data_IF_211417294949
#
_entry.id   IF_211417294949
#
_cell.length_a   1.000
_cell.length_b   1.000
_cell.length_c   1.000
_cell.angle_alpha   90.00
_cell.angle_beta   90.00
_cell.angle_gamma   90.00
#
_symmetry.space_group_name_H-M   'P 1'
#
loop_
_entity.id
_entity.type
_entity.pdbx_description
1 polymer ?
#
# COMPACT_ATOMS: atom_id res chain seq x y z
N UNK A 1 -7.71 -18.87 6.43
CA UNK A 1 -6.88 -18.69 7.59
C UNK A 1 -5.74 -17.86 6.80
N UNK A 2 -5.26 -17.77 5.37
CA UNK A 2 -4.02 -16.70 5.54
C UNK A 2 -4.80 -15.37 5.52
N UNK A 3 -3.57 -14.53 5.24
CA UNK A 3 -3.87 -12.69 5.46
C UNK A 3 -3.19 -12.26 4.26
N UNK A 4 -2.09 -12.10 3.83
CA UNK A 4 -1.11 -11.98 3.30
C UNK A 4 -0.95 -12.70 2.08
N UNK A 5 -0.67 -12.67 0.86
CA UNK A 5 -0.38 -13.90 0.05
C UNK A 5 0.31 -13.27 -1.09
N UNK A 6 1.51 -13.36 -1.76
CA UNK A 6 2.14 -13.21 -2.66
C UNK A 6 2.74 -14.33 -4.17
N UNK A 7 2.40 -13.74 -5.01
CA UNK A 7 1.78 -14.06 -6.39
C UNK A 7 3.98 -13.73 -7.18
N UNK A 8 4.60 -14.70 -7.14
CA UNK A 8 5.81 -14.49 -7.83
C UNK A 8 5.16 -14.72 -9.77
N UNK A 9 4.17 -15.64 -9.72
CA UNK A 9 4.03 -15.84 -11.07
C UNK A 9 3.39 -14.99 -11.67
N UNK A 10 3.64 -14.84 -13.31
CA UNK A 10 3.09 -14.15 -14.37
C UNK A 10 2.19 -13.87 -14.66
N UNK A 11 1.57 -14.92 -14.94
CA UNK A 11 -0.12 -15.62 -14.94
C UNK A 11 -0.98 -14.16 -14.04
N UNK A 12 -0.58 -13.83 -13.22
CA UNK A 12 -1.50 -13.08 -12.31
C UNK A 12 -0.88 -11.49 -12.58
N UNK A 13 -2.27 -10.76 -13.12
CA UNK A 13 -1.50 -9.30 -12.63
C UNK A 13 -1.39 -8.60 -11.53
N UNK A 14 -1.85 -9.16 -10.65
CA UNK A 14 -1.72 -8.13 -9.07
C UNK A 14 -0.51 -9.68 -8.81
N UNK A 15 0.55 -8.72 -7.90
CA UNK A 15 1.68 -9.53 -7.17
C UNK A 15 1.84 -9.44 -5.89
N UNK A 16 0.32 -9.47 -4.89
CA UNK A 16 0.00 -9.89 -3.54
C UNK A 16 -1.16 -9.06 -3.69
N UNK A 17 -1.81 -9.94 -2.99
CA UNK A 17 -3.28 -9.94 -2.34
C UNK A 17 -3.28 -9.92 -0.58
N UNK A 18 -4.14 -9.40 -0.17
CA UNK A 18 -4.46 -9.38 1.33
C UNK A 18 -6.25 -9.45 1.73
N UNK A 19 -6.37 -10.71 2.40
CA UNK A 19 -7.98 -11.00 2.77
C UNK A 19 -8.36 -10.10 4.00
N UNK A 20 -9.05 -9.04 3.65
CA UNK A 20 -8.92 -7.85 5.00
C UNK A 20 -10.15 -8.62 6.03
N UNK A 21 -11.14 -9.63 5.67
CA UNK A 21 -11.87 -9.86 6.40
C UNK A 21 -11.71 -11.26 7.65
N UNK A 22 -10.01 -11.42 7.02
CA UNK A 22 -9.58 -12.38 8.04
C UNK A 22 -8.89 -11.95 8.86
N UNK A 23 -8.43 -10.77 9.24
CA UNK A 23 -8.36 -9.55 9.86
C UNK A 23 -8.72 -9.16 10.93
N UNK A 24 -10.48 -9.12 10.37
CA UNK A 24 -10.87 -8.11 11.22
C UNK A 24 -12.44 -8.71 10.57
N UNK A 25 -13.77 -9.31 11.75
CA UNK A 25 -14.78 -9.81 10.72
C UNK A 25 -15.44 -8.71 10.60
N UNK A 26 -15.11 -7.10 11.20
CA UNK A 26 -15.35 -5.66 10.76
C UNK A 26 -15.39 -5.10 9.19
N UNK A 27 -14.50 -6.07 8.89
CA UNK A 27 -13.96 -5.21 7.31
C UNK A 27 -14.66 -6.17 6.12
N UNK A 28 -15.91 -6.34 6.58
CA UNK A 28 -16.95 -6.83 5.51
C UNK A 28 -17.91 -7.19 6.40
N UNK A 29 -19.68 -7.06 5.61
CA UNK A 29 -20.79 -6.97 6.04
C UNK A 29 -20.75 -9.17 6.08
N UNK A 30 -21.75 -9.48 7.28
CA UNK A 30 -21.22 -10.70 7.84
C UNK A 30 -22.07 -11.52 6.37
N UNK A 31 -21.43 -12.92 6.48
CA UNK A 31 -21.32 -13.80 5.42
C UNK A 31 -20.92 -13.27 4.04
N UNK A 32 -19.99 -12.37 4.09
CA UNK A 32 -19.24 -12.07 3.00
C UNK A 32 -17.38 -11.65 3.17
N UNK A 33 -16.66 -11.52 2.48
CA UNK A 33 -15.57 -11.26 1.99
C UNK A 33 -14.77 -10.34 1.98
N UNK A 34 -13.75 -9.54 1.91
CA UNK A 34 -13.08 -8.51 1.32
C UNK A 34 -11.60 -8.75 1.07
N UNK A 35 -11.19 -8.55 -0.29
CA UNK A 35 -10.01 -9.06 -1.03
C UNK A 35 -9.35 -7.71 -1.76
N UNK A 36 -8.09 -7.11 -1.11
CA UNK A 36 -7.32 -6.20 -1.63
C UNK A 36 -6.25 -6.80 -2.26
N UNK A 37 -6.13 -6.51 -3.90
CA UNK A 37 -4.97 -6.89 -4.85
C UNK A 37 -4.51 -5.80 -5.38
N UNK A 38 -2.81 -5.92 -4.86
CA UNK A 38 -1.82 -4.98 -5.30
C UNK A 38 -0.90 -5.36 -6.79
N UNK A 39 -1.35 -4.36 -7.41
CA UNK A 39 -1.08 -4.15 -8.81
C UNK A 39 -0.22 -3.12 -9.30
N UNK A 40 1.46 -3.51 -8.97
CA UNK A 40 2.24 -2.71 -10.08
C UNK A 40 2.42 -2.31 -11.52
N UNK A 41 2.74 -1.00 -11.40
CA UNK A 41 2.80 -0.72 -13.07
C UNK A 41 3.64 0.19 -13.33
N UNK A 42 4.54 0.66 -14.01
CA UNK A 42 5.29 1.75 -14.41
C UNK A 42 5.07 1.78 -15.71
N UNK A 43 5.99 2.58 -16.57
CA UNK A 43 6.39 3.15 -17.97
C UNK A 43 6.35 2.24 -19.06
N UNK A 44 7.19 0.84 -18.16
CA UNK A 44 7.51 -0.65 -18.93
C UNK A 44 6.24 -1.43 -18.63
N UNK A 45 5.93 -1.43 -17.81
CA UNK A 45 4.58 -2.29 -17.29
C UNK A 45 3.51 -1.69 -17.73
N UNK A 46 2.97 -1.46 -18.33
CA UNK A 46 1.66 -0.53 -18.57
C UNK A 46 0.57 -1.49 -18.21
N UNK A 47 -0.96 -1.14 -17.61
CA UNK A 47 -1.77 -1.86 -17.12
C UNK A 47 -2.91 -1.15 -17.59
N UNK A 48 -3.94 -1.83 -18.85
CA UNK A 48 -5.45 -1.16 -18.95
C UNK A 48 -6.25 -0.85 -18.08
N UNK A 49 -6.52 -0.08 -17.64
CA UNK A 49 -7.43 0.58 -16.33
C UNK A 49 -8.73 0.43 -16.14
N UNK A 50 -9.05 0.38 -17.79
CA UNK A 50 -10.77 -0.05 -18.03
C UNK A 50 -10.79 -1.39 -17.48
N UNK A 51 -10.04 -2.46 -18.04
CA UNK A 51 -10.49 -3.77 -17.71
C UNK A 51 -9.87 -4.07 -16.40
N UNK A 52 -9.27 -3.13 -15.82
CA UNK A 52 -8.29 -4.05 -14.46
C UNK A 52 -8.92 -4.91 -13.39
N UNK A 53 -10.00 -4.72 -13.27
CA UNK A 53 -11.30 -5.11 -12.25
C UNK A 53 -11.80 -6.41 -13.07
N UNK A 54 -12.09 -6.53 -14.53
CA UNK A 54 -12.47 -7.94 -14.99
C UNK A 54 -11.23 -8.98 -14.99
N UNK A 55 -9.79 -7.99 -15.00
CA UNK A 55 -8.28 -8.84 -14.71
C UNK A 55 -8.26 -9.74 -13.67
N UNK A 56 -8.59 -9.12 -12.94
CA UNK A 56 -8.70 -9.06 -11.13
C UNK A 56 -9.16 -10.16 -11.07
N UNK A 57 -10.65 -10.32 -11.15
CA UNK A 57 -11.95 -11.21 -10.69
C UNK A 57 -11.44 -12.30 -11.63
N UNK A 58 -10.78 -12.34 -13.06
CA UNK A 58 -10.61 -13.64 -13.63
C UNK A 58 -9.53 -14.20 -12.77
N UNK A 59 -8.58 -13.76 -12.39
CA UNK A 59 -7.32 -14.02 -11.88
C UNK A 59 -7.59 -14.70 -10.27
N UNK A 60 -8.89 -13.82 -9.71
CA UNK A 60 -9.05 -14.73 -8.47
C UNK A 60 -9.91 -15.99 -8.61
N UNK A 61 -10.33 -16.40 -9.84
CA UNK A 61 -11.13 -17.65 -9.83
C UNK A 61 -10.08 -18.57 -10.37
N UNK A 62 -9.00 -18.02 -10.82
CA UNK A 62 -7.56 -19.03 -11.39
C UNK A 62 -7.49 -19.31 -10.16
N UNK A 63 -6.83 -18.62 -9.12
CA UNK A 63 -6.35 -18.32 -7.91
C UNK A 63 -7.16 -19.50 -6.67
N UNK A 64 -8.73 -20.03 -7.23
CA UNK A 64 -9.61 -20.15 -6.19
C UNK A 64 -9.84 -19.47 -4.94
N UNK A 65 -9.87 -18.37 -5.26
CA UNK A 65 -10.39 -17.27 -3.83
C UNK A 65 -11.89 -16.99 -4.11
N UNK A 66 -12.46 -17.19 -5.06
CA UNK A 66 -13.90 -16.90 -5.86
C UNK A 66 -13.68 -17.77 -6.87
N UNK A 67 -15.81 -18.38 -6.56
CA UNK A 67 -16.15 -18.99 -7.56
C UNK A 67 -16.58 -17.94 -8.45
N UNK A 68 -16.99 -18.48 -9.93
CA UNK A 68 -17.54 -18.01 -11.13
C UNK A 68 -18.98 -17.34 -10.98
N UNK A 69 -19.41 -18.14 -9.89
CA UNK A 69 -20.78 -17.42 -9.66
C UNK A 69 -21.04 -16.48 -7.97
N UNK A 70 -19.49 -16.56 -8.07
CA UNK A 70 -19.77 -15.44 -6.80
C UNK A 70 -20.40 -14.06 -6.94
N UNK A 71 -21.39 -13.34 -6.08
CA UNK A 71 -21.65 -11.69 -6.30
C UNK A 71 -20.25 -11.04 -5.88
N UNK A 72 -19.65 -10.09 -6.90
CA UNK A 72 -18.76 -8.92 -6.12
C UNK A 72 -20.08 -7.83 -5.57
N UNK A 73 -20.07 -7.95 -4.51
CA UNK A 73 -21.21 -6.68 -4.08
C UNK A 73 -20.64 -5.28 -4.36
N UNK A 74 -19.38 -5.08 -4.26
CA UNK A 74 -18.35 -4.21 -4.42
C UNK A 74 -16.72 -4.02 -5.04
N UNK A 75 -17.09 -2.99 -5.44
CA UNK A 75 -15.33 -2.59 -6.36
C UNK A 75 -14.47 -1.38 -5.95
N UNK A 76 -13.77 -1.23 -6.06
CA UNK A 76 -13.26 -0.03 -5.68
C UNK A 76 -11.24 -0.22 -6.35
N UNK A 77 -11.13 0.97 -6.73
CA UNK A 77 -9.89 1.14 -7.28
C UNK A 77 -8.92 2.18 -6.57
N UNK A 78 -8.13 2.13 -5.64
CA UNK A 78 -7.10 3.24 -5.53
C UNK A 78 -5.78 3.47 -6.46
N UNK A 79 -5.68 4.71 -7.51
CA UNK A 79 -4.55 4.90 -7.91
C UNK A 79 -3.03 5.56 -7.17
N UNK A 80 -2.19 4.84 -6.65
CA UNK A 80 -1.43 5.09 -5.57
C UNK A 80 -0.29 5.22 -6.45
N UNK A 81 -0.11 6.54 -6.89
CA UNK A 81 1.61 7.76 -7.65
C UNK A 81 2.21 6.78 -7.36
N UNK A 82 2.69 7.18 -5.73
CA UNK A 82 3.90 7.01 -5.22
C UNK A 82 3.52 6.19 -3.79
N UNK A 83 3.39 4.88 -3.76
CA UNK A 83 3.19 3.67 -3.07
C UNK A 83 4.35 3.55 -2.15
N UNK A 84 5.37 3.47 -2.85
CA UNK A 84 6.84 2.95 -2.31
C UNK A 84 7.85 4.22 -2.75
N UNK A 85 8.74 3.99 -2.05
CA UNK A 85 10.15 5.30 -1.86
C UNK A 85 11.16 3.94 -2.78
N UNK A 86 11.95 5.02 -3.55
CA UNK A 86 12.84 4.08 -4.13
C UNK A 86 14.52 4.55 -3.81
N UNK A 87 15.02 3.74 -2.84
CA UNK A 87 16.01 4.50 -2.08
C UNK A 87 17.17 4.59 -3.44
N UNK A 88 17.69 5.32 -3.83
CA UNK A 88 18.82 5.04 -4.75
C UNK A 88 20.02 5.90 -3.82
N UNK A 89 21.78 5.28 -4.58
CA UNK A 89 22.79 5.28 -3.82
C UNK A 89 22.87 6.65 -2.81
N UNK A 90 22.16 7.78 -3.55
CA UNK A 90 21.95 9.17 -3.35
C UNK A 90 20.89 9.78 -2.28
N UNK A 91 19.96 8.83 -1.81
CA UNK A 91 19.09 8.49 -1.23
C UNK A 91 19.27 10.16 -0.08
N UNK A 92 20.23 9.60 1.19
CA UNK A 92 20.09 10.04 2.60
C UNK A 92 20.86 11.21 2.59
N UNK A 93 21.52 11.38 1.14
CA UNK A 93 21.93 13.02 0.99
C UNK A 93 21.32 14.01 0.63
N UNK A 94 20.71 13.18 -0.51
CA UNK A 94 19.49 14.26 -0.77
C UNK A 94 17.81 14.26 -0.04
N UNK A 95 17.50 13.52 0.83
CA UNK A 95 16.72 13.64 1.90
C UNK A 95 17.33 14.80 2.68
N UNK A 96 18.06 14.48 3.34
CA UNK A 96 18.85 15.15 4.48
C UNK A 96 18.96 16.56 3.92
N UNK A 97 19.26 17.44 2.74
CA UNK A 97 19.07 18.13 2.63
C UNK A 97 17.99 18.85 2.51
N UNK A 98 16.80 17.98 2.05
CA UNK A 98 15.47 18.56 2.11
C UNK A 98 14.95 18.50 3.91
N UNK A 99 15.70 18.00 4.48
CA UNK A 99 15.06 18.38 6.34
C UNK A 99 15.53 19.42 6.51
N UNK A 100 16.88 19.47 6.41
CA UNK A 100 17.89 20.62 6.89
C UNK A 100 17.04 21.91 6.57
N UNK A 101 16.33 22.04 5.12
CA UNK A 101 15.53 23.33 4.72
C UNK A 101 14.34 23.43 5.82
N UNK A 102 13.68 22.39 5.99
CA UNK A 102 12.21 22.48 6.38
C UNK A 102 12.65 22.62 7.60
N UNK A 103 13.22 22.13 8.50
CA UNK A 103 13.56 22.68 10.19
C UNK A 103 14.24 23.91 9.95
N UNK A 104 15.44 24.56 9.12
CA UNK A 104 15.43 25.51 9.48
C UNK A 104 14.29 26.85 8.88
N UNK A 105 13.44 26.50 8.92
CA UNK A 105 12.02 27.07 8.35
C UNK A 105 10.93 26.45 9.52
N UNK A 106 11.32 25.51 10.68
CA UNK A 106 10.47 25.40 11.64
C UNK A 106 9.29 24.57 10.96
N UNK A 107 9.57 23.75 10.08
CA UNK A 107 8.86 22.68 9.26
C UNK A 107 9.23 21.27 9.90
N UNK A 108 8.28 20.53 10.75
CA UNK A 108 8.78 19.54 11.05
C UNK A 108 8.29 18.20 10.46
N UNK A 109 8.99 17.19 10.15
CA UNK A 109 8.33 15.64 8.98
C UNK A 109 7.74 14.94 9.92
N UNK A 110 7.05 14.26 9.98
CA UNK A 110 6.15 12.97 10.62
C UNK A 110 6.21 11.49 9.43
N UNK A 111 6.19 10.77 9.94
CA UNK A 111 5.73 9.29 9.55
C UNK A 111 5.98 9.29 7.94
N UNK A 112 5.66 8.21 6.98
CA UNK A 112 6.09 7.09 6.26
C UNK A 112 6.50 8.29 5.49
N UNK A 113 5.45 8.96 4.76
CA UNK A 113 5.71 9.82 3.57
C UNK A 113 6.50 11.21 3.41
N UNK A 114 5.94 11.86 5.14
CA UNK A 114 6.75 12.97 5.22
C UNK A 114 8.29 12.85 5.64
N UNK A 115 8.79 11.97 5.91
CA UNK A 115 9.97 11.63 6.31
C UNK A 115 10.57 10.54 5.19
N UNK A 116 10.14 10.74 4.23
CA UNK A 116 10.30 9.71 2.86
C UNK A 116 11.33 8.45 3.09
N UNK A 117 10.55 7.57 4.44
CA UNK A 117 11.43 6.23 5.02
C UNK A 117 10.07 4.94 4.88
N UNK A 118 10.97 3.80 4.68
CA UNK A 118 10.31 2.54 4.45
C UNK A 118 9.53 2.24 5.55
N UNK A 119 8.74 3.02 6.72
CA UNK A 119 7.92 2.82 7.66
C UNK A 119 6.73 1.59 7.36
N UNK A 120 6.75 1.11 8.68
CA UNK A 120 5.27 -0.20 8.75
C UNK A 120 4.44 1.27 10.28
N UNK A 121 3.32 0.70 10.42
CA UNK A 121 2.52 1.17 11.76
C UNK A 121 2.84 1.66 12.70
N UNK A 122 3.63 0.69 13.34
CA UNK A 122 4.47 1.33 14.81
C UNK A 122 5.68 2.22 14.29
N UNK A 123 6.09 2.16 13.81
CA UNK A 123 7.49 3.08 13.30
C UNK A 123 6.82 4.61 12.87
N UNK A 124 5.38 4.49 12.10
CA UNK A 124 5.13 5.89 11.46
C UNK A 124 4.15 6.49 13.29
N UNK A 125 4.01 5.72 13.73
CA UNK A 125 3.60 5.95 15.26
C UNK A 125 4.75 6.88 16.10
N UNK A 126 5.50 6.07 16.07
CA UNK A 126 6.92 6.41 16.63
C UNK A 126 7.42 7.78 16.06
N UNK A 127 7.30 7.64 14.68
CA UNK A 127 7.99 9.06 14.31
C UNK A 127 7.18 10.35 15.00
N UNK A 128 5.46 10.10 14.61
CA UNK A 128 4.69 11.09 14.93
C UNK A 128 5.25 11.20 16.83
N UNK A 129 5.55 10.78 17.19
CA UNK A 129 5.52 10.65 18.93
C UNK A 129 6.94 11.75 18.95
N UNK A 130 8.04 10.68 18.59
CA UNK A 130 9.53 12.28 18.71
C UNK A 130 9.23 13.46 17.92
N UNK A 131 8.55 13.13 16.59
CA UNK A 131 8.38 14.73 16.27
C UNK A 131 7.96 15.46 17.52
N UNK A 132 6.69 15.06 17.85
CA UNK A 132 5.91 15.57 19.21
C UNK A 132 6.73 16.28 20.16
N UNK A 133 7.43 15.30 20.58
CA UNK A 133 8.33 15.41 21.88
C UNK A 133 9.34 16.59 21.21
N UNK A 134 10.25 16.44 20.18
CA UNK A 134 10.99 17.24 19.77
C UNK A 134 10.47 18.90 19.76
N UNK A 135 9.36 18.85 19.11
CA UNK A 135 8.10 20.47 19.15
C UNK A 135 8.16 20.96 20.49
N UNK A 136 7.83 19.84 21.36
CA UNK A 136 7.73 20.45 22.72
C UNK A 136 8.94 20.83 23.57
N UNK A 137 10.10 20.28 23.37
CA UNK A 137 10.66 20.56 23.99
C UNK A 137 11.99 22.08 23.56
N UNK A 138 11.30 23.69 22.92
CA UNK A 138 11.82 24.38 22.44
C UNK A 138 11.14 25.43 23.09
#
# INVERSE_FOLDING_TARGET
>A
DKHWIYYPEKEFIFHRNFIQSNISPYLAPLGTSSITCEISYSPYKKIDKEKIVERVVNDLILANYIDRNDEILAEDIVDLKYAYIIPDIDYKSKIKKVFDFLESNHIYSAGRFAEWEYYDTDDAILSGKRTAEKMGSG
#
